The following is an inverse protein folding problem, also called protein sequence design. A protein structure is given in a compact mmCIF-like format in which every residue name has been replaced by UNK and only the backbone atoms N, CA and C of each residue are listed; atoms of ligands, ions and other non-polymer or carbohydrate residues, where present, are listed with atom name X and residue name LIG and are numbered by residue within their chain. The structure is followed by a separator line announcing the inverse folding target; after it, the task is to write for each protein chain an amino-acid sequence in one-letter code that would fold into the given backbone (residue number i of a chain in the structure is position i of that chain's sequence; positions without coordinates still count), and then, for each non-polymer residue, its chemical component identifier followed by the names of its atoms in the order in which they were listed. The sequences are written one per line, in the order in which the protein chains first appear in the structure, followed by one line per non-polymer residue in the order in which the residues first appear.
data_IF_080561925819
#
_entry.id   IF_080561925819
#
_cell.length_a   1.000
_cell.length_b   1.000
_cell.length_c   1.000
_cell.angle_alpha   90.00
_cell.angle_beta   90.00
_cell.angle_gamma   90.00
#
_symmetry.space_group_name_H-M   'P 1'
#
loop_
_entity.id
_entity.type
_entity.pdbx_description
1 polymer ?
#
# COMPACT_ATOMS: atom_id res chain seq x y z
N UNK A 1 -8.12 13.82 17.24
CA UNK A 1 -7.05 14.33 16.47
C UNK A 1 -7.64 14.81 15.45
N UNK A 2 -6.90 15.80 15.10
CA UNK A 2 -6.78 16.75 13.78
C UNK A 2 -7.41 15.99 11.99
N UNK A 3 -6.42 15.27 11.83
CA UNK A 3 -6.18 14.01 11.03
C UNK A 3 -7.11 13.04 11.07
N UNK A 4 -8.19 12.70 11.92
CA UNK A 4 -9.13 11.23 12.14
C UNK A 4 -10.11 11.49 11.21
N UNK A 5 -10.85 10.88 10.20
CA UNK A 5 -12.02 10.85 9.54
C UNK A 5 -12.88 10.74 10.30
N UNK A 6 -14.29 10.68 9.89
CA UNK A 6 -15.54 10.58 10.67
C UNK A 6 -15.79 9.02 10.49
N UNK A 7 -14.89 8.52 9.25
CA UNK A 7 -15.27 6.92 8.62
C UNK A 7 -13.91 6.24 10.14
N UNK A 8 -13.44 6.79 10.72
CA UNK A 8 -12.19 6.36 11.28
C UNK A 8 -11.11 6.04 10.90
N UNK A 9 -10.92 5.86 9.55
CA UNK A 9 -9.77 6.65 8.56
C UNK A 9 -9.19 7.65 8.93
N UNK A 10 -7.63 8.05 8.76
CA UNK A 10 -7.03 8.87 8.37
C UNK A 10 -6.26 9.70 7.39
N UNK A 11 -6.31 11.04 7.55
CA UNK A 11 -6.04 11.68 5.98
C UNK A 11 -4.70 11.08 5.98
N UNK A 12 -4.23 10.98 4.89
CA UNK A 12 -2.81 10.94 4.12
C UNK A 12 -2.39 12.18 3.49
N UNK A 13 -2.92 12.85 2.70
CA UNK A 13 -2.51 14.08 2.04
C UNK A 13 -3.27 15.26 2.13
N UNK A 14 -3.02 16.76 2.38
CA UNK A 14 -4.29 17.57 2.30
C UNK A 14 -3.76 18.04 1.32
N UNK A 15 -5.06 19.37 0.93
CA UNK A 15 -4.26 20.23 -0.02
C UNK A 15 -5.05 21.83 1.15
N UNK A 16 -3.67 22.63 0.58
CA UNK A 16 -3.22 23.92 1.21
C UNK A 16 -3.51 25.33 0.62
N UNK A 17 -4.67 26.05 0.56
CA UNK A 17 -4.97 27.60 -0.17
C UNK A 17 -4.86 28.51 0.70
N UNK A 18 -3.28 29.36 0.17
CA UNK A 18 -3.37 30.53 0.66
C UNK A 18 -4.78 31.39 0.42
N UNK A 19 -5.78 31.92 1.14
CA UNK A 19 -6.47 32.75 0.80
C UNK A 19 -6.54 33.86 1.24
N UNK A 20 -5.30 34.09 1.83
CA UNK A 20 -5.35 35.64 2.40
C UNK A 20 -3.29 35.74 2.92
N UNK A 21 -3.12 37.04 3.28
CA UNK A 21 -1.80 37.35 3.82
C UNK A 21 -1.72 36.57 5.53
N UNK A 22 -2.51 36.53 5.91
CA UNK A 22 -3.06 35.87 7.22
C UNK A 22 -3.81 34.89 7.47
N UNK A 23 -4.09 33.98 6.10
CA UNK A 23 -4.86 32.69 6.63
C UNK A 23 -4.53 31.82 5.23
N UNK A 24 -4.23 30.18 5.56
CA UNK A 24 -4.41 29.16 4.84
C UNK A 24 -5.46 28.30 5.09
N UNK A 25 -6.36 28.16 3.95
CA UNK A 25 -7.59 26.89 4.53
C UNK A 25 -7.00 25.32 3.96
N UNK A 26 -7.65 24.28 4.62
CA UNK A 26 -7.26 22.91 4.40
C UNK A 26 -8.17 22.59 3.91
N UNK A 27 -8.24 21.76 2.63
CA UNK A 27 -9.20 21.00 2.43
C UNK A 27 -8.76 19.75 2.22
N UNK A 28 -9.14 18.54 2.29
CA UNK A 28 -9.06 17.08 2.10
C UNK A 28 -9.42 16.28 1.23
N UNK A 29 -8.22 15.73 0.96
CA UNK A 29 -8.33 14.10 -0.30
C UNK A 29 -9.56 13.05 -0.25
N UNK A 30 -9.52 11.87 -1.15
CA UNK A 30 -10.08 10.94 -0.62
C UNK A 30 -9.47 10.34 0.43
N UNK A 31 -10.06 9.06 0.89
CA UNK A 31 -9.05 8.43 1.87
C UNK A 31 -7.89 7.31 0.99
N UNK A 32 -7.00 6.98 1.54
CA UNK A 32 -5.55 6.49 0.92
C UNK A 32 -4.87 5.52 1.29
N UNK A 33 -4.61 3.95 1.39
CA UNK A 33 -4.10 3.39 1.73
C UNK A 33 -2.76 3.44 2.48
N UNK A 34 -2.21 4.63 1.90
CA UNK A 34 -0.63 5.21 2.37
C UNK A 34 -0.89 5.91 3.97
N UNK A 35 -2.07 6.64 3.69
CA UNK A 35 -2.01 7.23 5.02
C UNK A 35 -2.60 5.93 6.15
N UNK A 36 -3.08 5.52 6.21
CA UNK A 36 -3.15 3.88 7.36
C UNK A 36 -2.05 3.52 7.63
N UNK A 37 -1.34 3.02 6.72
CA UNK A 37 -0.09 2.27 6.69
C UNK A 37 0.47 3.56 7.76
N UNK A 38 1.18 4.67 7.30
CA UNK A 38 1.73 5.32 7.88
C UNK A 38 1.14 5.43 9.41
N UNK A 39 -0.15 5.99 9.61
CA UNK A 39 -0.52 6.49 11.02
C UNK A 39 -0.36 4.75 11.86
N UNK A 40 -0.49 3.74 11.41
CA UNK A 40 -0.41 2.03 11.90
C UNK A 40 1.25 2.27 12.78
N UNK A 41 1.79 2.60 11.45
CA UNK A 41 3.94 2.31 11.68
C UNK A 41 3.80 3.64 12.69
N UNK A 42 2.90 4.83 12.93
CA UNK A 42 3.32 6.07 13.71
C UNK A 42 3.74 5.81 14.83
N UNK A 43 3.32 4.64 15.98
CA UNK A 43 3.53 4.35 17.13
C UNK A 43 2.60 5.18 18.31
N UNK A 44 2.17 5.83 17.52
CA UNK A 44 1.30 7.04 18.12
C UNK A 44 -0.03 6.55 18.69
N UNK A 45 -0.95 6.14 17.90
CA UNK A 45 -1.92 5.32 18.13
C UNK A 45 -1.67 3.82 19.00
N UNK A 46 -2.95 3.59 19.70
CA UNK A 46 -3.45 2.18 20.68
C UNK A 46 -3.59 0.85 19.87
N UNK A 47 -3.21 -0.13 19.99
CA UNK A 47 -3.87 -1.73 19.54
C UNK A 47 -5.55 -1.23 19.50
N UNK A 48 -6.49 -0.62 20.36
CA UNK A 48 -7.82 -0.44 20.41
C UNK A 48 -7.96 0.46 19.09
N UNK A 49 -7.47 1.63 18.93
CA UNK A 49 -7.36 2.39 17.81
C UNK A 49 -6.95 2.18 16.67
N UNK A 50 -5.85 1.37 16.57
CA UNK A 50 -5.46 0.53 14.92
C UNK A 50 -6.80 -0.33 15.16
N UNK A 51 -6.93 -1.03 16.16
CA UNK A 51 -8.35 -2.51 15.75
C UNK A 51 -9.77 -1.82 14.51
N UNK A 52 -9.97 -0.38 15.56
CA UNK A 52 -10.42 0.84 14.84
C UNK A 52 -10.44 1.18 13.42
N UNK A 53 -9.57 1.47 13.08
CA UNK A 53 -8.79 1.62 11.89
C UNK A 53 -8.80 0.53 10.87
N UNK A 54 -8.46 -0.39 11.49
CA UNK A 54 -8.48 -1.99 11.04
C UNK A 54 -9.55 -2.16 10.27
N UNK A 55 -10.75 -2.19 11.21
CA UNK A 55 -12.44 -2.68 10.89
C UNK A 55 -12.59 -1.73 9.45
N UNK A 56 -12.73 -0.39 9.93
CA UNK A 56 -13.37 0.78 9.29
C UNK A 56 -12.49 0.57 7.49
N UNK A 57 -11.07 -0.08 7.60
CA UNK A 57 -10.59 0.34 6.37
C UNK A 57 -10.80 -0.94 5.79
N UNK A 58 -11.27 -2.50 5.82
CA UNK A 58 -11.90 -3.34 5.82
C UNK A 58 -13.10 -2.88 5.31
N UNK A 59 -13.45 -2.55 5.82
CA UNK A 59 -15.15 -1.85 5.25
C UNK A 59 -14.88 -0.46 3.89
N UNK A 60 -14.43 0.20 3.92
CA UNK A 60 -14.24 1.02 3.14
C UNK A 60 -14.18 0.68 1.79
N UNK A 61 -14.10 1.85 0.64
CA UNK A 61 -14.30 1.65 -0.45
C UNK A 61 -12.80 1.60 -1.16
N UNK A 62 -11.63 1.01 0.07
CA UNK A 62 -10.26 0.76 -0.84
C UNK A 62 -10.56 -0.63 -0.45
N UNK A 63 -11.51 -1.64 0.09
CA UNK A 63 -11.42 -3.28 -0.16
C UNK A 63 -12.04 -3.46 -1.46
N UNK A 64 -10.96 -4.07 -2.45
CA UNK A 64 -11.43 -4.95 -3.53
C UNK A 64 -11.51 -6.51 -3.20
N UNK A 65 -13.16 -6.58 -3.34
CA UNK A 65 -13.41 -8.18 -2.88
C UNK A 65 -13.17 -9.68 -3.60
N UNK A 66 -12.92 -8.72 -4.85
CA UNK A 66 -12.37 -10.16 -6.20
C UNK A 66 -11.32 -10.65 -5.65
N UNK A 67 -9.89 -9.54 -5.17
CA UNK A 67 -8.81 -10.28 -4.81
C UNK A 67 -8.36 -9.78 -3.10
N UNK A 68 -9.68 -9.76 -2.33
CA UNK A 68 -9.50 -10.18 -0.75
C UNK A 68 -8.22 -8.94 -0.58
N UNK A 69 -8.23 -7.39 -0.89
CA UNK A 69 -7.32 -7.28 -0.69
C UNK A 69 -7.41 -5.46 -0.96
N UNK A 70 -6.70 -4.48 -0.71
CA UNK A 70 -6.77 -2.93 -0.61
C UNK A 70 -6.05 -2.48 -1.84
N UNK A 71 -6.90 -1.26 -2.32
CA UNK A 71 -6.88 -0.38 -3.12
C UNK A 71 -5.56 0.75 -2.60
N UNK A 72 -5.16 1.77 -3.73
CA UNK A 72 -4.84 3.01 -3.28
C UNK A 72 -5.28 3.86 -2.58
N UNK A 73 -6.02 3.77 -3.43
CA UNK A 73 -7.75 5.11 -3.46
C UNK A 73 -8.69 4.46 -3.51
N UNK A 74 -10.12 5.23 -3.40
CA UNK A 74 -10.88 4.42 -3.82
C UNK A 74 -11.11 4.15 -5.83
N UNK A 75 -11.86 3.38 -6.11
CA UNK A 75 -11.57 3.28 -7.76
C UNK A 75 -13.56 4.57 -7.89
N UNK A 76 -13.32 4.47 -9.06
CA UNK A 76 -14.22 5.83 -9.63
C UNK A 76 -14.79 5.93 -10.87
N UNK A 77 -15.61 5.85 -11.20
CA UNK A 77 -16.26 6.19 -12.83
C UNK A 77 -15.88 7.14 -13.01
N UNK A 78 -14.91 7.60 -14.26
CA UNK A 78 -14.40 8.42 -14.98
C UNK A 78 -15.63 8.76 -16.39
N UNK A 79 -15.86 10.37 -16.12
CA UNK A 79 -16.64 10.76 -17.28
C UNK A 79 -16.59 9.72 -18.50
N UNK A 80 -17.85 8.89 -19.08
CA UNK A 80 -17.44 8.53 -20.79
C UNK A 80 -16.74 9.96 -22.14
N UNK A 81 -16.53 9.46 -22.75
CA UNK A 81 -15.80 10.62 -23.84
C UNK A 81 -17.18 11.58 -24.10
N UNK A 82 -18.12 10.98 -24.46
CA UNK A 82 -19.14 11.78 -24.93
C UNK A 82 -19.96 13.01 -23.86
N UNK A 83 -19.59 12.67 -22.41
CA UNK A 83 -20.66 13.90 -21.39
C UNK A 83 -18.90 14.20 -20.79
N UNK A 84 -17.84 14.37 -21.26
CA UNK A 84 -16.76 14.68 -20.62
C UNK A 84 -16.18 16.36 -20.97
N UNK A 85 -17.06 16.97 -21.99
CA UNK A 85 -16.73 18.56 -22.50
C UNK A 85 -18.22 18.69 -22.88
N UNK A 86 -19.13 19.01 -22.06
CA UNK A 86 -20.20 19.70 -21.98
C UNK A 86 -20.53 20.85 -21.40
N UNK A 87 -20.55 21.86 -22.02
CA UNK A 87 -20.66 23.64 -21.95
C UNK A 87 -22.24 23.63 -21.54
N UNK A 88 -22.94 23.94 -20.39
CA UNK A 88 -24.51 24.27 -20.10
C UNK A 88 -24.76 25.15 -21.29
N UNK A 89 -25.79 25.02 -21.48
CA UNK A 89 -26.05 26.22 -22.84
C UNK A 89 -26.53 27.16 -21.91
N UNK A 90 -26.70 27.38 -20.61
CA UNK A 90 -26.87 28.56 -19.70
C UNK A 90 -25.65 29.33 -19.88
N UNK A 91 -24.37 28.89 -19.80
CA UNK A 91 -22.93 29.34 -19.60
C UNK A 91 -22.69 29.84 -20.90
N UNK A 92 -22.87 29.51 -22.18
CA UNK A 92 -23.11 30.05 -23.65
C UNK A 92 -23.65 30.76 -23.59
N UNK A 93 -24.95 31.33 -23.25
CA UNK A 93 -25.76 32.53 -23.76
C UNK A 93 -25.21 33.28 -22.41
N UNK A 94 -24.77 33.11 -21.42
CA UNK A 94 -24.37 34.41 -20.80
C UNK A 94 -23.27 34.95 -20.85
N UNK A 95 -22.08 34.11 -22.05
CA UNK A 95 -20.88 34.59 -22.49
C UNK A 95 -21.12 35.25 -23.88
N UNK A 96 -20.82 36.58 -24.26
CA UNK A 96 -20.66 37.73 -25.63
C UNK A 96 -20.30 36.63 -26.38
N UNK A 97 -18.80 36.60 -25.75
CA UNK A 97 -17.92 36.09 -26.62
C UNK A 97 -17.89 34.43 -27.35
N UNK A 98 -18.02 33.61 -26.46
CA UNK A 98 -19.13 32.37 -26.79
C UNK A 98 -19.84 32.38 -27.70
N UNK A 99 -21.04 33.69 -27.43
CA UNK A 99 -22.31 33.46 -28.66
C UNK A 99 -21.62 33.74 -29.50
N UNK A 100 -20.97 35.04 -29.90
CA UNK A 100 -20.62 35.73 -30.77
C UNK A 100 -19.37 34.60 -31.54
N UNK A 101 -18.67 33.70 -31.52
CA UNK A 101 -18.06 32.67 -31.87
C UNK A 101 -18.92 31.83 -32.76
N UNK A 102 -19.66 31.08 -32.17
CA UNK A 102 -20.98 30.17 -32.97
C UNK A 102 -21.57 31.32 -33.70
N UNK A 103 -21.68 32.35 -33.44
CA UNK A 103 -22.65 33.28 -34.85
C UNK A 103 -21.96 33.19 -35.93
N UNK A 104 -20.36 33.66 -35.66
CA UNK A 104 -19.48 33.92 -36.50
C UNK A 104 -19.03 32.10 -37.37
N UNK A 105 -19.45 30.93 -36.89
CA UNK A 105 -18.69 29.83 -37.09
C UNK A 105 -17.21 29.42 -36.90
N UNK A 106 -16.55 30.11 -35.79
CA UNK A 106 -15.21 30.23 -35.30
C UNK A 106 -15.10 28.75 -34.64
N UNK A 107 -14.88 27.49 -34.41
CA UNK A 107 -14.26 26.73 -33.78
C UNK A 107 -13.39 26.62 -32.89
N UNK A 108 -12.72 27.76 -32.92
CA UNK A 108 -11.18 27.86 -32.33
C UNK A 108 -11.24 27.53 -30.85
N UNK A 109 -12.97 27.67 -30.30
CA UNK A 109 -12.35 27.87 -28.59
C UNK A 109 -13.94 26.44 -28.40
N UNK A 110 -14.77 27.44 -29.26
CA UNK A 110 -16.40 26.32 -28.98
C UNK A 110 -16.70 25.81 -30.19
N UNK A 111 -17.51 25.10 -30.32
CA UNK A 111 -18.20 24.30 -31.76
C UNK A 111 -19.67 23.73 -31.11
N UNK A 112 -20.61 23.68 -31.76
CA UNK A 112 -21.70 23.69 -31.70
C UNK A 112 -22.13 21.77 -32.41
N UNK A 113 -22.69 21.45 -31.57
CA UNK A 113 -22.83 19.74 -32.11
C UNK A 113 -24.45 19.91 -33.03
N UNK A 114 -24.51 18.91 -33.80
CA UNK A 114 -25.86 18.80 -34.45
C UNK A 114 -27.11 18.68 -33.68
N UNK A 115 -27.17 18.33 -32.17
CA UNK A 115 -28.13 18.50 -31.39
C UNK A 115 -28.29 19.84 -30.87
N UNK A 116 -27.22 20.52 -30.84
CA UNK A 116 -27.28 21.89 -30.57
C UNK A 116 -26.80 22.15 -29.39
N UNK A 117 -26.04 20.94 -28.75
CA UNK A 117 -24.99 21.09 -27.26
C UNK A 117 -23.82 21.58 -28.03
N UNK A 118 -22.69 22.24 -27.08
CA UNK A 118 -21.39 23.01 -27.19
C UNK A 118 -20.49 22.43 -26.61
N UNK A 119 -19.26 22.64 -27.22
CA UNK A 119 -18.47 21.90 -26.69
C UNK A 119 -16.95 22.55 -26.56
N UNK A 120 -16.10 22.32 -25.79
CA UNK A 120 -14.85 22.97 -26.06
C UNK A 120 -13.72 22.71 -27.21
N UNK A 121 -13.14 23.09 -27.99
CA UNK A 121 -12.24 22.45 -29.22
C UNK A 121 -11.44 21.36 -28.69
N UNK A 122 -11.77 20.40 -29.08
CA UNK A 122 -10.53 19.16 -28.88
C UNK A 122 -9.67 18.68 -28.39
N UNK A 123 -8.94 19.79 -29.16
CA UNK A 123 -7.39 19.95 -29.09
C UNK A 123 -6.66 20.27 -27.74
N UNK A 124 -7.96 20.84 -26.71
CA UNK A 124 -7.21 21.27 -25.41
C UNK A 124 -7.65 20.87 -24.26
N UNK A 125 -5.70 20.19 -23.64
CA UNK A 125 -5.58 19.82 -22.75
C UNK A 125 -5.64 20.14 -21.42
N UNK A 126 -5.92 21.65 -20.92
CA UNK A 126 -5.84 22.55 -19.88
C UNK A 126 -6.12 23.95 -20.28
N UNK A 127 -6.10 24.45 -19.11
CA UNK A 127 -6.53 26.13 -19.06
C UNK A 127 -5.41 27.18 -20.13
N UNK A 128 -3.85 26.50 -20.37
CA UNK A 128 -3.26 26.99 -20.85
C UNK A 128 -3.41 27.02 -23.26
N UNK A 129 -4.22 25.68 -22.93
CA UNK A 129 -4.42 25.23 -24.54
C UNK A 129 -5.89 26.74 -24.64
N UNK A 130 -6.36 26.90 -23.71
CA UNK A 130 -7.39 28.17 -23.83
C UNK A 130 -6.80 29.32 -23.81
N UNK A 131 -6.16 30.01 -23.45
CA UNK A 131 -4.89 31.12 -23.42
C UNK A 131 -4.71 31.17 -24.67
N UNK A 132 -3.90 29.87 -24.84
CA UNK A 132 -3.23 30.28 -26.12
C UNK A 132 -3.85 30.28 -26.94
N UNK A 133 -5.53 29.58 -27.31
CA UNK A 133 -5.98 29.60 -28.42
C UNK A 133 -7.05 30.88 -28.50
N UNK A 134 -7.68 32.05 -27.48
CA UNK A 134 -7.69 32.95 -27.46
C UNK A 134 -6.82 34.24 -27.70
N UNK A 135 -5.44 33.88 -27.48
CA UNK A 135 -4.48 34.39 -27.84
C UNK A 135 -4.50 35.03 -29.63
N UNK A 136 -4.92 33.82 -29.95
CA UNK A 136 -4.39 33.69 -31.36
C UNK A 136 -6.11 34.39 -32.20
N UNK A 137 -7.16 34.27 -31.56
CA UNK A 137 -8.09 35.43 -32.17
C UNK A 137 -7.83 36.13 -32.33
N UNK A 138 -8.30 36.82 -34.02
CA UNK A 138 -8.23 38.11 -34.13
C UNK A 138 -8.81 39.07 -33.22
N UNK A 139 -7.77 40.25 -33.38
CA UNK A 139 -8.01 41.68 -32.15
C UNK A 139 -8.95 42.20 -32.11
N UNK A 140 -8.72 42.74 -33.64
CA UNK A 140 -9.79 43.69 -34.45
C UNK A 140 -11.37 42.94 -34.06
N UNK A 141 -11.37 41.83 -33.89
CA UNK A 141 -13.13 41.06 -34.12
C UNK A 141 -12.79 41.03 -32.75
N UNK A 142 -11.94 40.21 -31.89
CA UNK A 142 -12.58 39.71 -30.51
C UNK A 142 -11.94 40.12 -29.44
N UNK A 143 -11.44 41.19 -29.82
CA UNK A 143 -10.31 41.44 -28.83
C UNK A 143 -11.12 42.14 -27.40
N UNK A 144 -11.84 43.21 -27.45
CA UNK A 144 -12.74 44.15 -26.64
C UNK A 144 -13.46 42.25 -25.43
N UNK A 145 -14.22 41.99 -26.42
CA UNK A 145 -14.82 40.43 -25.40
C UNK A 145 -13.66 39.65 -25.06
N UNK A 146 -12.59 39.32 -25.57
CA UNK A 146 -11.71 38.55 -24.78
C UNK A 146 -11.22 39.38 -23.30
N UNK A 147 -10.99 40.75 -23.74
CA UNK A 147 -10.46 41.44 -22.58
C UNK A 147 -11.50 41.46 -21.14
N UNK A 148 -13.00 41.40 -21.55
CA UNK A 148 -13.73 41.68 -20.84
C UNK A 148 -14.14 40.33 -19.92
N UNK A 149 -14.19 39.14 -20.97
CA UNK A 149 -14.51 37.85 -20.77
C UNK A 149 -13.20 36.72 -20.43
N UNK A 150 -12.52 37.21 -20.25
CA UNK A 150 -10.98 35.88 -20.61
C UNK A 150 -11.28 35.20 -19.45
N UNK A 151 -11.37 35.26 -18.04
CA UNK A 151 -11.51 35.12 -17.04
C UNK A 151 -12.70 33.93 -16.97
N UNK A 152 -13.93 34.64 -17.41
CA UNK A 152 -15.38 33.65 -17.08
C UNK A 152 -15.25 32.63 -17.97
N UNK A 153 -14.65 33.14 -18.98
CA UNK A 153 -14.39 31.91 -19.96
C UNK A 153 -13.12 30.86 -19.32
N UNK A 154 -12.28 31.12 -18.70
CA UNK A 154 -11.50 30.09 -17.73
C UNK A 154 -12.25 29.23 -16.75
N UNK A 155 -13.18 30.07 -16.07
CA UNK A 155 -14.01 29.79 -15.01
C UNK A 155 -14.70 28.62 -15.58
N UNK A 156 -15.10 28.94 -16.64
CA UNK A 156 -16.29 28.01 -17.33
C UNK A 156 -15.51 26.94 -17.86
N UNK A 157 -14.42 26.78 -18.34
CA UNK A 157 -13.34 25.58 -18.67
C UNK A 157 -13.05 25.15 -17.51
N UNK A 158 -12.84 25.74 -16.22
CA UNK A 158 -12.61 24.57 -15.11
C UNK A 158 -13.80 24.17 -14.50
N UNK A 159 -14.82 24.84 -14.04
CA UNK A 159 -16.17 24.21 -13.80
C UNK A 159 -16.59 22.74 -14.82
N UNK A 160 -16.18 23.05 -15.94
CA UNK A 160 -16.17 21.52 -17.25
C UNK A 160 -15.49 20.25 -16.33
N UNK A 161 -14.03 21.09 -16.39
CA UNK A 161 -12.76 20.08 -16.50
C UNK A 161 -12.30 19.81 -14.75
N UNK A 162 -12.83 20.21 -13.63
CA UNK A 162 -12.20 20.73 -12.25
C UNK A 162 -10.70 20.04 -12.18
N UNK A 163 -9.74 20.77 -13.21
CA UNK A 163 -8.75 20.25 -12.93
C UNK A 163 -7.98 20.77 -11.74
N UNK A 164 -8.28 22.12 -10.93
CA UNK A 164 -7.97 21.77 -9.57
C UNK A 164 -7.88 20.67 -8.53
N UNK A 165 -9.30 19.75 -8.64
CA UNK A 165 -9.13 18.52 -8.02
C UNK A 165 -8.02 17.75 -8.94
N UNK A 166 -6.90 18.09 -10.19
CA UNK A 166 -6.15 16.99 -10.34
C UNK A 166 -5.03 16.93 -9.83
N UNK A 167 -4.77 15.26 -8.67
CA UNK A 167 -3.85 15.26 -8.04
C UNK A 167 -2.47 14.78 -8.83
N UNK A 168 -2.60 14.25 -10.09
CA UNK A 168 -1.78 13.82 -10.73
C UNK A 168 -2.83 12.12 -11.80
N UNK A 169 -1.84 11.50 -12.61
CA UNK A 169 -2.29 10.60 -12.96
C UNK A 169 -3.12 9.60 -12.80
N UNK A 170 -3.26 9.33 -11.18
CA UNK A 170 -3.47 8.65 -10.39
C UNK A 170 -4.86 8.15 -10.72
N UNK A 171 -5.74 9.28 -10.98
CA UNK A 171 -7.64 9.25 -10.81
C UNK A 171 -7.60 9.04 -12.76
N UNK A 172 -6.23 8.75 -13.34
CA UNK A 172 -7.20 8.88 -15.00
C UNK A 172 -6.73 7.87 -15.69
N UNK A 173 -6.49 6.70 -15.39
CA UNK A 173 -5.80 5.93 -15.64
C UNK A 173 -6.29 4.63 -15.20
N UNK A 174 -6.11 3.25 -15.76
CA UNK A 174 -6.78 2.27 -15.21
C UNK A 174 -5.97 0.62 -14.68
N UNK A 175 -4.48 1.08 -14.60
CA UNK A 175 -3.69 -0.11 -14.41
C UNK A 175 -2.11 0.59 -13.59
N UNK A 176 -1.07 0.34 -13.39
CA UNK A 176 -0.10 0.44 -11.97
C UNK A 176 -0.75 0.83 -10.44
N UNK A 177 -0.51 2.16 -10.47
CA UNK A 177 -1.31 2.49 -8.93
C UNK A 177 -2.51 3.06 -9.56
N UNK A 178 -3.20 2.85 -10.74
CA UNK A 178 -4.78 3.25 -11.49
C UNK A 178 -5.53 3.07 -10.57
N UNK A 179 -7.23 3.78 -10.96
CA UNK A 179 -8.12 2.87 -10.51
C UNK A 179 -8.76 1.87 -10.90
N UNK A 180 -8.72 1.28 -9.75
CA UNK A 180 -9.01 0.11 -9.36
C UNK A 180 -8.54 -1.02 -9.30
N UNK A 181 -6.47 -0.89 -9.64
CA UNK A 181 -5.78 -1.47 -9.33
C UNK A 181 -4.94 -1.68 -7.88
N UNK A 182 -4.72 -2.61 -7.53
CA UNK A 182 -4.25 -3.20 -6.51
C UNK A 182 -2.53 -2.98 -6.38
N UNK A 183 -2.53 -2.56 -5.88
CA UNK A 183 -0.62 -2.08 -5.64
C UNK A 183 0.41 -2.65 -4.66
N UNK A 184 0.97 -3.80 -4.96
CA UNK A 184 1.10 -4.88 -3.61
C UNK A 184 1.90 -4.47 -2.86
N UNK A 185 3.17 -3.54 -2.68
CA UNK A 185 3.95 -3.05 -2.01
C UNK A 185 3.43 -2.24 -0.80
N UNK A 186 1.81 -1.41 -1.57
CA UNK A 186 1.35 -0.67 -0.21
C UNK A 186 0.61 -1.31 0.51
N UNK A 187 0.34 -2.58 0.18
CA UNK A 187 -0.18 -3.81 0.91
C UNK A 187 0.55 -4.49 1.66
N UNK A 188 1.75 -5.18 1.57
CA UNK A 188 2.36 -5.66 2.04
C UNK A 188 3.53 -4.60 3.12
N UNK A 189 3.50 -3.32 3.03
CA UNK A 189 3.64 -2.34 3.86
C UNK A 189 2.38 -2.44 5.37
N UNK A 190 1.42 -2.49 4.35
CA UNK A 190 -0.07 -2.55 5.31
C UNK A 190 0.30 -3.46 6.36
N UNK A 191 0.68 -4.64 5.70
CA UNK A 191 1.03 -6.49 6.53
C UNK A 191 2.01 -6.09 7.50
N UNK A 192 2.90 -5.85 7.09
CA UNK A 192 4.36 -5.02 7.91
C UNK A 192 3.63 -4.37 9.23
N UNK A 193 3.09 -2.89 9.05
CA UNK A 193 2.44 -1.97 10.07
C UNK A 193 1.43 -3.04 10.78
N UNK A 194 0.60 -3.98 10.53
CA UNK A 194 -0.29 -4.70 11.25
C UNK A 194 0.51 -5.53 12.18
N UNK A 195 1.52 -5.98 11.53
CA UNK A 195 2.19 -7.18 12.35
C UNK A 195 3.09 -6.27 13.50
N UNK A 196 3.67 -5.32 13.31
CA UNK A 196 4.03 -4.25 14.34
C UNK A 196 3.04 -3.55 15.76
N UNK A 197 1.97 -3.73 15.18
CA UNK A 197 0.61 -3.72 15.60
C UNK A 197 0.66 -4.58 16.17
N UNK A 198 0.25 -5.61 16.02
CA UNK A 198 0.20 -6.88 16.81
C UNK A 198 1.20 -7.51 17.64
N UNK A 199 2.22 -7.26 17.60
CA UNK A 199 3.69 -7.81 18.54
C UNK A 199 3.54 -5.98 20.03
N UNK A 200 2.95 -4.78 19.21
CA UNK A 200 3.16 -4.11 20.72
C UNK A 200 1.46 -4.45 21.56
N UNK A 201 0.73 -4.82 20.72
CA UNK A 201 -0.42 -5.08 21.59
C UNK A 201 0.18 -6.60 22.39
N UNK A 202 0.52 -7.53 22.04
CA UNK A 202 1.27 -8.82 22.58
C UNK A 202 1.87 -7.64 24.20
N UNK A 203 2.87 -7.09 23.82
CA UNK A 203 3.73 -6.78 24.72
C UNK A 203 3.21 -5.72 25.71
N UNK A 204 2.32 -4.85 25.38
CA UNK A 204 1.88 -3.88 26.28
C UNK A 204 0.45 -4.92 26.72
N UNK A 205 0.44 -6.47 26.85
CA UNK A 205 -0.62 -7.17 27.55
C UNK A 205 -1.98 -6.74 27.03
N UNK A 206 -1.98 -6.23 26.27
CA UNK A 206 -3.12 -5.91 25.88
C UNK A 206 -4.21 -6.99 25.63
N UNK A 207 -6.17 -6.57 25.56
CA UNK A 207 -7.09 -7.64 26.24
C UNK A 207 -6.71 -8.70 24.66
N UNK A 208 -7.38 -10.23 25.20
CA UNK A 208 -6.67 -11.30 23.66
C UNK A 208 -7.50 -11.17 22.89
N UNK A 209 -9.05 -10.35 23.35
CA UNK A 209 -9.68 -10.06 22.03
C UNK A 209 -9.13 -8.76 21.25
N UNK A 210 -8.75 -7.62 21.61
CA UNK A 210 -8.05 -7.03 20.88
C UNK A 210 -6.90 -7.83 20.40
N UNK A 211 -6.31 -8.38 20.63
CA UNK A 211 -5.12 -8.74 19.85
C UNK A 211 -5.39 -10.19 19.02
N UNK A 212 -6.28 -10.80 20.02
CA UNK A 212 -6.95 -12.13 18.63
C UNK A 212 -7.32 -11.08 17.68
N UNK A 213 -8.31 -10.15 17.34
CA UNK A 213 -8.88 -9.06 16.12
C UNK A 213 -7.81 -8.74 15.16
N UNK A 214 -6.63 -8.08 15.87
CA UNK A 214 -5.36 -7.47 15.32
C UNK A 214 -4.89 -8.95 13.94
N UNK A 215 -4.98 -9.96 14.69
CA UNK A 215 -4.18 -11.01 14.49
C UNK A 215 -5.33 -11.64 13.02
N UNK A 216 -6.30 -11.87 12.98
CA UNK A 216 -7.52 -11.62 12.06
C UNK A 216 -6.77 -10.68 10.65
N UNK A 217 -6.79 -9.35 11.42
CA UNK A 217 -6.45 -8.40 10.03
C UNK A 217 -5.72 -8.86 10.04
N UNK A 218 -4.50 -9.33 10.06
CA UNK A 218 -3.02 -9.54 9.92
C UNK A 218 -3.27 -10.73 8.90
N UNK A 219 -4.02 -12.28 9.00
CA UNK A 219 -3.59 -13.08 8.58
C UNK A 219 -4.42 -12.94 7.48
N UNK A 220 -5.79 -12.06 7.21
CA UNK A 220 -6.66 -11.87 6.13
C UNK A 220 -5.94 -11.13 5.15
N UNK A 221 -4.82 -10.16 5.50
CA UNK A 221 -4.22 -9.22 4.69
C UNK A 221 -3.04 -10.07 4.23
N UNK A 222 -2.50 -11.21 4.74
CA UNK A 222 -1.41 -11.88 4.47
C UNK A 222 -2.14 -12.74 3.34
N UNK A 223 -3.23 -13.52 4.00
CA UNK A 223 -3.91 -14.40 2.70
C UNK A 223 -4.15 -13.55 1.16
N UNK A 224 -4.70 -11.93 1.46
CA UNK A 224 -4.60 -11.40 0.58
C UNK A 224 -3.75 -11.51 -0.47
N UNK A 225 -2.38 -11.06 -0.28
CA UNK A 225 -1.04 -11.29 -1.02
C UNK A 225 -1.40 -12.38 -1.84
N UNK A 226 -1.96 -13.47 -1.82
CA UNK A 226 -2.35 -14.32 -2.41
C UNK A 226 -1.41 -15.47 -2.70
N UNK A 227 0.01 -15.76 -2.04
CA UNK A 227 0.60 -16.95 -2.18
C UNK A 227 -0.24 -18.31 -1.76
N UNK A 228 -1.61 -18.34 -1.42
CA UNK A 228 -2.58 -19.41 -1.47
C UNK A 228 -3.43 -19.46 -2.71
N UNK A 229 -3.64 -18.50 -3.60
CA UNK A 229 -4.76 -18.26 -4.43
C UNK A 229 -4.52 -19.19 -5.61
N UNK A 230 -5.61 -19.74 -6.24
CA UNK A 230 -5.39 -20.12 -7.63
C UNK A 230 -4.59 -19.20 -8.44
N UNK A 231 -3.74 -20.02 -9.76
CA UNK A 231 -3.64 -19.39 -10.17
C UNK A 231 -4.22 -18.81 -11.45
N UNK A 232 -5.50 -19.34 -11.42
CA UNK A 232 -6.42 -18.23 -12.41
C UNK A 232 -6.58 -16.88 -11.59
N UNK A 233 -6.62 -16.92 -10.43
CA UNK A 233 -7.18 -15.97 -9.44
C UNK A 233 -6.10 -15.03 -9.16
N UNK A 234 -5.08 -15.33 -9.07
CA UNK A 234 -3.83 -14.52 -9.15
C UNK A 234 -3.28 -14.04 -10.74
N UNK A 235 -3.53 -14.68 -11.78
CA UNK A 235 -3.06 -14.60 -12.97
C UNK A 235 -1.43 -14.75 -13.25
N UNK A 236 -0.96 -16.06 -12.68
CA UNK A 236 0.21 -16.15 -12.63
C UNK A 236 0.59 -17.52 -11.80
N UNK A 237 2.12 -17.52 -11.28
CA UNK A 237 2.15 -18.51 -10.16
C UNK A 237 2.17 -17.74 -9.05
N UNK A 238 1.61 -17.80 -7.92
CA UNK A 238 1.49 -17.44 -6.64
C UNK A 238 2.78 -16.92 -6.06
N UNK A 239 4.08 -17.75 -5.98
CA UNK A 239 5.11 -17.82 -5.58
C UNK A 239 5.71 -16.92 -5.72
N UNK A 240 5.30 -15.50 -7.29
CA UNK A 240 6.77 -15.13 -8.13
C UNK A 240 5.67 -13.51 -7.56
N UNK A 241 6.78 -12.66 -7.05
CA UNK A 241 6.00 -11.24 -6.36
C UNK A 241 6.14 -10.40 -7.93
N UNK A 242 5.16 -9.56 -8.06
CA UNK A 242 4.20 -8.74 -9.20
C UNK A 242 4.25 -7.30 -8.38
N UNK A 243 3.69 -6.22 -9.10
CA UNK A 243 4.08 -4.93 -8.67
C UNK A 243 2.72 -4.60 -8.63
N UNK A 244 1.78 -5.26 -9.00
CA UNK A 244 0.32 -4.49 -8.95
C UNK A 244 -0.29 -5.45 -10.07
N UNK A 245 -1.99 -5.47 -9.17
CA UNK A 245 -3.18 -6.19 -10.29
C UNK A 245 -3.61 -5.17 -10.65
N UNK A 246 -4.25 -4.94 -11.78
CA UNK A 246 -5.20 -4.12 -12.36
C UNK A 246 -6.68 -4.49 -12.22
N UNK A 247 -7.92 -4.13 -12.22
CA UNK A 247 -9.30 -4.55 -12.43
C UNK A 247 -9.48 -5.49 -13.39
N UNK A 248 -9.06 -4.84 -14.30
CA UNK A 248 -9.25 -6.23 -15.36
C UNK A 248 -8.22 -7.23 -15.67
N UNK A 249 -7.38 -7.40 -15.12
CA UNK A 249 -6.40 -8.63 -15.32
C UNK A 249 -5.83 -9.34 -13.87
N UNK A 250 -5.04 -10.44 -14.14
CA UNK A 250 -4.28 -10.70 -12.94
C UNK A 250 -3.25 -10.08 -12.49
N UNK A 251 -2.06 -10.79 -11.97
CA UNK A 251 -0.88 -10.05 -11.41
C UNK A 251 0.10 -9.29 -12.66
N UNK A 252 0.51 -8.32 -12.70
CA UNK A 252 1.68 -7.31 -13.59
C UNK A 252 2.63 -6.90 -13.10
N UNK A 253 4.09 -6.91 -13.87
CA UNK A 253 5.34 -6.36 -13.61
C UNK A 253 6.22 -7.75 -12.35
N UNK A 254 6.52 -8.90 -13.47
CA UNK A 254 7.29 -9.69 -12.64
C UNK A 254 8.65 -9.35 -11.82
N UNK A 255 9.04 -9.99 -10.60
CA UNK A 255 9.95 -9.94 -9.96
C UNK A 255 10.29 -8.95 -8.85
N UNK A 256 11.13 -7.81 -9.78
CA UNK A 256 11.90 -6.89 -8.20
C UNK A 256 10.92 -5.65 -8.06
N UNK A 257 9.87 -5.99 -7.37
CA UNK A 257 9.32 -5.16 -6.51
C UNK A 257 9.54 -4.89 -5.23
N UNK A 258 9.48 -3.86 -4.65
CA UNK A 258 9.50 -3.29 -3.22
C UNK A 258 9.30 -3.87 -2.33
N UNK A 259 8.31 -4.94 -2.54
CA UNK A 259 7.01 -5.91 -1.57
C UNK A 259 7.94 -6.62 -1.48
N UNK A 260 8.80 -7.24 -1.82
CA UNK A 260 9.47 -8.44 -1.21
C UNK A 260 10.55 -8.54 0.05
N UNK A 261 10.91 -6.39 0.01
CA UNK A 261 11.85 -6.25 1.33
C UNK A 261 10.99 -6.19 2.42
N UNK A 262 9.61 -6.05 2.15
CA UNK A 262 8.55 -5.99 3.34
C UNK A 262 7.95 -7.43 3.93
N UNK A 263 7.89 -8.20 2.83
CA UNK A 263 7.26 -9.60 3.42
C UNK A 263 8.18 -10.66 3.93
N UNK A 264 9.77 -10.35 3.65
CA UNK A 264 10.82 -10.96 4.43
C UNK A 264 10.90 -10.40 5.42
N UNK A 265 10.55 -8.78 6.17
CA UNK A 265 10.58 -8.26 7.21
C UNK A 265 9.54 -9.22 7.86
N UNK A 266 8.28 -9.41 7.44
CA UNK A 266 7.26 -10.01 7.90
C UNK A 266 7.32 -10.92 8.23
N UNK A 267 8.37 -11.93 7.42
CA UNK A 267 8.43 -13.56 7.62
C UNK A 267 9.72 -13.68 8.91
N UNK A 268 10.07 -12.94 9.28
CA UNK A 268 11.38 -12.78 10.19
C UNK A 268 10.14 -12.28 11.43
N UNK A 269 9.20 -11.30 11.50
CA UNK A 269 8.44 -10.94 12.50
C UNK A 269 7.75 -12.07 13.31
N UNK A 270 7.17 -13.12 11.61
CA UNK A 270 6.32 -13.75 12.43
C UNK A 270 7.05 -15.33 12.80
N UNK A 271 8.05 -15.70 12.50
CA UNK A 271 9.17 -16.47 13.02
C UNK A 271 9.51 -15.99 14.77
N UNK A 272 9.54 -14.58 15.05
CA UNK A 272 9.56 -14.21 16.46
C UNK A 272 10.85 -14.08 16.38
N UNK A 273 11.56 -13.65 15.20
CA UNK A 273 12.95 -13.35 15.04
C UNK A 273 13.59 -11.76 15.31
N UNK A 274 13.77 -11.53 17.02
CA UNK A 274 14.43 -9.98 17.21
C UNK A 274 15.54 -9.81 17.73
N UNK A 275 15.69 -8.44 17.60
CA UNK A 275 17.47 -8.11 17.83
C UNK A 275 16.79 -6.19 18.90
N UNK A 276 17.13 -6.73 20.20
CA UNK A 276 16.67 -5.93 20.88
C UNK A 276 18.42 -5.42 21.77
N UNK A 277 19.14 -4.12 22.22
CA UNK A 277 20.11 -4.30 22.98
C UNK A 277 21.17 -5.11 22.89
N UNK A 278 21.51 -5.35 21.22
CA UNK A 278 22.41 -5.98 21.00
C UNK A 278 22.23 -7.61 21.20
N UNK A 279 21.14 -7.96 21.51
CA UNK A 279 20.72 -9.96 21.93
C UNK A 279 19.45 -9.82 20.97
N UNK A 280 20.09 -11.14 20.01
CA UNK A 280 18.79 -12.23 19.32
C UNK A 280 18.52 -12.78 20.41
N UNK A 281 16.74 -12.87 19.91
CA UNK A 281 15.99 -13.18 20.58
C UNK A 281 14.79 -14.00 19.52
N UNK A 282 14.10 -15.15 19.74
CA UNK A 282 13.44 -15.88 19.13
C UNK A 282 11.93 -15.83 20.13
N UNK A 283 10.87 -15.47 19.72
CA UNK A 283 9.49 -15.42 20.28
C UNK A 283 8.60 -15.39 19.50
N UNK A 284 8.17 -16.29 18.66
CA UNK A 284 7.46 -16.67 17.10
C UNK A 284 5.69 -16.33 18.16
N UNK A 285 5.10 -15.38 18.25
CA UNK A 285 3.50 -14.62 18.88
C UNK A 285 2.78 -14.82 17.66
N UNK A 286 3.34 -15.18 16.61
CA UNK A 286 2.64 -14.96 15.01
C UNK A 286 2.48 -16.38 14.50
N UNK A 287 3.27 -17.67 15.09
CA UNK A 287 4.07 -18.20 14.00
C UNK A 287 2.74 -19.57 14.51
N UNK A 288 2.40 -20.10 13.08
CA UNK A 288 1.05 -20.79 13.40
C UNK A 288 1.32 -21.93 13.28
N UNK A 289 1.00 -23.10 14.52
CA UNK A 289 0.86 -24.49 14.55
C UNK A 289 0.85 -24.88 13.22
N UNK A 290 0.67 -24.50 11.99
CA UNK A 290 0.41 -25.73 10.90
C UNK A 290 1.16 -25.75 9.54
N UNK A 291 2.20 -24.56 10.26
CA UNK A 291 3.76 -24.31 9.52
C UNK A 291 4.58 -25.27 10.13
N UNK A 292 4.51 -26.02 10.64
CA UNK A 292 5.44 -27.26 11.44
C UNK A 292 5.27 -28.17 10.52
N UNK A 293 6.27 -29.48 10.62
CA UNK A 293 6.35 -30.14 9.61
C UNK A 293 5.40 -31.59 10.13
N UNK A 294 4.36 -31.98 9.77
CA UNK A 294 3.53 -33.13 9.56
C UNK A 294 4.50 -34.49 9.39
N UNK A 295 5.53 -34.62 9.26
CA UNK A 295 6.10 -35.94 8.36
C UNK A 295 7.69 -35.38 8.77
N UNK A 296 8.90 -36.16 8.99
CA UNK A 296 9.97 -36.07 8.62
C UNK A 296 10.64 -35.53 7.29
N UNK A 297 11.47 -34.63 7.18
CA UNK A 297 12.12 -34.32 6.08
C UNK A 297 13.59 -33.78 6.12
N UNK A 298 13.85 -33.25 4.88
CA UNK A 298 15.79 -33.30 5.56
C UNK A 298 15.82 -32.03 4.19
N UNK A 299 16.08 -30.63 5.09
CA UNK A 299 16.87 -29.54 4.72
C UNK A 299 18.09 -29.56 4.48
N UNK A 300 18.04 -29.34 2.74
CA UNK A 300 19.81 -28.47 1.74
C UNK A 300 20.03 -27.43 2.50
N UNK A 301 21.19 -27.22 2.68
CA UNK A 301 21.51 -25.44 3.03
C UNK A 301 23.04 -25.24 2.90
N UNK A 302 23.28 -24.21 2.36
CA UNK A 302 24.66 -23.46 2.17
C UNK A 302 24.87 -22.73 3.36
N UNK A 303 26.22 -23.20 3.65
CA UNK A 303 26.66 -22.41 5.47
C UNK A 303 27.65 -21.92 5.14
N UNK A 304 28.36 -20.68 6.10
CA UNK A 304 29.02 -19.66 6.13
C UNK A 304 30.40 -19.85 5.34
N UNK A 305 30.69 -20.99 5.23
CA UNK A 305 31.83 -21.89 4.84
C UNK A 305 31.58 -21.75 3.20
N UNK A 306 30.35 -21.85 2.69
CA UNK A 306 29.83 -22.15 1.04
C UNK A 306 29.68 -23.61 0.94
N UNK A 307 29.80 -24.54 2.14
CA UNK A 307 29.46 -25.87 2.32
C UNK A 307 28.23 -25.73 2.38
N UNK A 308 27.38 -27.06 1.42
CA UNK A 308 26.29 -27.67 1.14
C UNK A 308 26.55 -28.61 2.14
N UNK A 309 25.42 -28.64 3.08
CA UNK A 309 25.05 -29.35 4.20
C UNK A 309 23.71 -29.85 4.12
N UNK A 310 23.08 -30.60 4.78
CA UNK A 310 22.31 -31.24 5.10
C UNK A 310 21.53 -31.17 6.71
N UNK A 311 20.38 -31.54 6.90
CA UNK A 311 20.22 -31.12 8.77
C UNK A 311 18.36 -32.19 8.28
N UNK A 312 18.59 -33.00 9.04
CA UNK A 312 17.24 -33.93 8.86
C UNK A 312 16.58 -33.51 9.87
N UNK A 313 15.18 -32.81 10.08
CA UNK A 313 14.05 -32.34 10.72
C UNK A 313 12.79 -33.66 10.82
N UNK A 314 12.93 -33.63 12.00
CA UNK A 314 11.69 -34.21 12.41
C UNK A 314 10.38 -33.93 12.92
N UNK A 315 9.29 -34.83 12.92
CA UNK A 315 7.77 -34.19 13.28
C UNK A 315 7.76 -33.21 14.28
N UNK A 316 6.32 -32.06 13.69
CA UNK A 316 6.57 -30.75 14.76
C UNK A 316 7.93 -29.74 14.86
N UNK A 317 8.76 -29.95 13.56
CA UNK A 317 9.67 -29.02 14.06
C UNK A 317 9.66 -28.26 12.72
N UNK A 318 10.15 -27.32 12.38
CA UNK A 318 10.44 -26.45 10.94
C UNK A 318 11.57 -26.00 11.37
N UNK A 319 12.53 -25.35 10.13
CA UNK A 319 13.56 -25.04 10.22
C UNK A 319 13.71 -23.44 9.14
N UNK A 320 14.47 -22.63 9.40
CA UNK A 320 15.20 -21.73 8.57
C UNK A 320 16.18 -21.10 8.57
N UNK A 321 16.92 -19.89 8.18
CA UNK A 321 18.04 -19.44 8.44
C UNK A 321 18.22 -17.99 9.32
N UNK A 322 19.05 -17.53 9.82
CA UNK A 322 19.10 -15.85 10.17
C UNK A 322 20.62 -15.88 10.37
N UNK A 323 21.34 -15.03 9.95
CA UNK A 323 22.56 -14.91 9.07
C UNK A 323 23.43 -15.85 8.84
N UNK A 324 22.83 -16.96 7.60
CA UNK A 324 22.98 -18.02 7.38
C UNK A 324 23.42 -19.68 8.18
N UNK A 325 22.83 -19.10 9.53
CA UNK A 325 23.38 -20.44 10.66
C UNK A 325 21.50 -20.86 10.76
N UNK A 326 21.44 -22.46 10.71
CA UNK A 326 20.22 -23.01 10.32
C UNK A 326 19.62 -22.53 12.05
N UNK A 327 18.51 -22.35 11.95
CA UNK A 327 17.66 -22.16 13.72
C UNK A 327 16.47 -23.61 13.33
N UNK A 328 16.14 -24.18 14.10
CA UNK A 328 15.48 -25.32 14.34
C UNK A 328 14.20 -25.45 15.09
N UNK A 329 12.80 -24.70 15.08
CA UNK A 329 12.00 -24.60 16.00
C UNK A 329 11.31 -25.95 16.12
N UNK A 330 11.05 -26.23 17.73
CA UNK A 330 10.82 -27.50 18.47
C UNK A 330 9.62 -27.69 19.31
N UNK A 331 8.80 -28.20 19.42
CA UNK A 331 8.09 -28.31 20.84
C UNK A 331 8.48 -28.73 21.27
N UNK A 332 8.34 -28.50 23.11
CA UNK A 332 8.95 -28.85 24.04
C UNK A 332 8.18 -28.22 25.56
N UNK A 333 7.71 -29.19 26.23
CA UNK A 333 7.37 -29.09 27.62
C UNK A 333 7.94 -27.69 28.22
N UNK A 334 9.40 -27.39 27.91
CA UNK A 334 10.12 -26.48 28.47
C UNK A 334 10.53 -25.60 27.52
N UNK A 335 11.24 -24.33 27.53
CA UNK A 335 11.64 -23.20 26.47
C UNK A 335 12.86 -22.98 26.87
N UNK A 336 13.68 -23.03 25.78
CA UNK A 336 15.11 -23.18 25.91
C UNK A 336 15.72 -22.79 24.53
N UNK A 337 17.15 -22.66 24.59
CA UNK A 337 17.66 -22.71 23.26
C UNK A 337 19.03 -23.75 23.48
N UNK A 338 19.28 -24.35 22.44
CA UNK A 338 20.27 -25.44 22.32
C UNK A 338 21.35 -24.72 21.48
N UNK A 339 22.59 -24.12 21.67
CA UNK A 339 23.85 -23.33 20.50
C UNK A 339 24.56 -24.36 20.48
N UNK A 340 24.59 -25.14 19.09
CA UNK A 340 25.30 -25.99 18.65
C UNK A 340 26.91 -25.73 18.30
N UNK A 341 27.75 -25.81 18.61
CA UNK A 341 29.33 -25.62 18.17
C UNK A 341 29.83 -27.14 17.55
N UNK A 342 30.76 -27.10 17.07
CA UNK A 342 31.41 -28.57 16.40
C UNK A 342 31.58 -29.33 17.53
N UNK A 343 32.26 -29.39 18.72
CA UNK A 343 32.83 -29.57 19.90
C UNK A 343 31.67 -29.91 20.84
N UNK A 344 30.67 -29.13 20.72
CA UNK A 344 29.92 -28.72 22.21
C UNK A 344 28.80 -28.24 21.55
N UNK A 345 27.78 -28.34 23.44
CA UNK A 345 26.86 -27.92 23.19
C UNK A 345 26.37 -26.48 24.13
N UNK A 346 25.92 -25.95 23.95
CA UNK A 346 25.54 -24.82 24.95
C UNK A 346 24.06 -24.84 25.16
N UNK A 347 23.15 -25.21 26.44
CA UNK A 347 21.95 -24.84 27.06
C UNK A 347 21.60 -23.48 27.36
N UNK A 348 20.59 -22.98 27.45
CA UNK A 348 20.04 -21.79 27.93
C UNK A 348 18.36 -21.62 28.09
N UNK A 349 18.30 -21.77 29.46
CA UNK A 349 17.02 -22.10 29.81
C UNK A 349 16.12 -20.21 29.41
N UNK A 350 16.30 -19.78 28.20
CA UNK A 350 16.08 -18.31 27.65
C UNK A 350 15.74 -18.57 26.51
N UNK A 351 14.56 -17.29 25.94
CA UNK A 351 14.73 -17.82 24.55
C UNK A 351 15.56 -16.58 24.02
N UNK A 352 16.78 -16.13 24.57
CA UNK A 352 17.34 -14.55 24.17
C UNK A 352 19.14 -15.12 24.29
N UNK A 353 20.01 -14.84 23.72
CA UNK A 353 21.13 -14.54 22.82
C UNK A 353 21.67 -14.13 23.89
N UNK A 354 22.95 -14.23 24.41
CA UNK A 354 24.04 -13.08 24.96
C UNK A 354 24.39 -12.66 23.98
N UNK A 355 24.73 -11.13 24.55
CA UNK A 355 25.56 -10.44 23.42
C UNK A 355 27.01 -10.65 22.68
N UNK A 356 27.15 -11.81 23.42
CA UNK A 356 28.42 -12.34 22.59
C UNK A 356 28.00 -13.18 21.82
N UNK A 357 26.78 -14.07 21.97
CA UNK A 357 26.95 -14.79 21.47
C UNK A 357 26.00 -14.84 20.21
N UNK A 358 25.36 -13.26 20.10
CA UNK A 358 24.37 -12.84 19.14
C UNK A 358 25.52 -12.04 18.55
N UNK A 359 26.09 -11.33 19.06
CA UNK A 359 27.77 -10.57 17.86
C UNK A 359 27.93 -12.20 17.07
N UNK A 360 28.34 -12.94 17.63
CA UNK A 360 29.08 -14.29 16.64
C UNK A 360 28.06 -14.63 15.23
N UNK A 361 26.97 -14.50 16.06
CA UNK A 361 25.10 -14.72 14.93
C UNK A 361 25.71 -13.66 13.97
N UNK A 362 25.97 -12.63 14.03
CA UNK A 362 25.41 -11.38 13.51
C UNK A 362 26.93 -11.17 12.16
N UNK A 363 27.71 -11.22 13.10
CA UNK A 363 29.57 -11.34 12.79
C UNK A 363 29.82 -12.54 11.47
N UNK A 364 28.86 -13.70 11.64
CA UNK A 364 28.67 -15.10 10.70
C UNK A 364 30.07 -15.78 11.12
N UNK A 365 30.38 -15.70 12.07
CA UNK A 365 32.25 -15.79 12.51
C UNK A 365 32.11 -17.21 12.30
N UNK A 366 31.05 -18.48 11.84
CA UNK A 366 31.30 -20.17 11.22
C UNK A 366 31.37 -20.55 12.98
N UNK A 367 31.62 -20.12 14.25
CA UNK A 367 31.69 -20.86 15.48
C UNK A 367 30.04 -21.40 15.96
N UNK A 368 29.21 -20.91 15.80
CA UNK A 368 27.62 -21.61 15.95
C UNK A 368 27.20 -22.42 14.88
N UNK A 369 27.39 -23.99 14.83
CA UNK A 369 26.45 -24.62 13.40
C UNK A 369 25.23 -24.84 13.53
N UNK A 370 24.54 -24.55 14.48
CA UNK A 370 23.01 -24.10 14.27
C UNK A 370 22.40 -23.82 16.03
N UNK A 371 21.00 -23.34 15.71
CA UNK A 371 20.44 -23.12 17.01
C UNK A 371 19.42 -23.51 16.80
N UNK A 372 18.87 -24.36 18.21
CA UNK A 372 17.52 -24.84 18.01
C UNK A 372 16.64 -24.58 19.70
N UNK A 373 15.93 -24.23 18.86
CA UNK A 373 14.80 -23.28 19.82
C UNK A 373 14.09 -23.97 20.32
N UNK A 374 13.64 -24.58 21.45
CA UNK A 374 12.61 -25.10 22.29
C UNK A 374 11.26 -24.15 22.82
N UNK A 375 9.97 -24.08 22.06
CA UNK A 375 8.95 -23.24 22.15
C UNK A 375 8.06 -24.49 22.87
N UNK A 376 6.83 -23.86 23.94
CA UNK A 376 5.95 -24.32 24.52
C UNK A 376 4.99 -24.73 22.96
N UNK A 377 4.04 -25.88 22.94
CA UNK A 377 2.89 -25.58 21.78
C UNK A 377 1.85 -24.76 22.57
#
# INVERSE_FOLDING_TARGET
MANKRKDNLFHAYNLMTVESDSEVSISYLPEMLEGQVAVLSSGFISGEDSLELLNALRSSALFRPDQYSYLLYPDKDLPRFMVKNNIPSKKVNDSKLLTKLLEDGNSRIIEKDISGNCHFNGSFNNAESLKAALAELPDETYGSLIKDEKQLLLDIFEDIFDHKAFTGRSGTFFGYEGLGSIYWHMVSKLLLSVQETCLLAVKNDESKVTIGKLLEHYYEINEGIGVHKSPELYGAFPTDPYSHTPGGKGAQQPGMTGQVKEDILCRFGELGVFVFNGKLQFDPRLLRYEEFLRKPASLTYVDVSKQVKQIDLEVDSLCFTYCQIPIIYKFSETEGLEIVHSDSVIELDELVLSKSLSKKVFERTGEIDQIIVSIKK
#
